data_IF_747954063545
#
_entry.id   IF_747954063545
#
_cell.length_a   1.000
_cell.length_b   1.000
_cell.length_c   1.000
_cell.angle_alpha   90.00
_cell.angle_beta   90.00
_cell.angle_gamma   90.00
#
_symmetry.space_group_name_H-M   'P 1'
#
loop_
_entity.id
_entity.type
_entity.pdbx_description
1 polymer ?
#
# COMPACT_ATOMS: atom_id res chain seq x y z
N UNK A 1 -4.43 -27.61 -5.38
CA UNK A 1 -3.96 -26.15 -5.80
C UNK A 1 -3.21 -25.44 -4.64
N UNK A 2 -1.94 -25.35 -4.63
CA UNK A 2 -1.07 -24.65 -3.81
C UNK A 2 -1.31 -23.83 -2.66
N UNK A 3 -0.94 -23.66 -1.15
CA UNK A 3 -1.60 -22.36 -0.62
C UNK A 3 -0.80 -21.32 -1.38
N UNK A 4 0.32 -21.36 -1.96
CA UNK A 4 1.35 -20.21 -2.41
C UNK A 4 -0.11 -19.40 -3.56
N UNK A 5 -0.47 -20.01 -4.47
CA UNK A 5 -1.08 -19.84 -5.32
C UNK A 5 -2.51 -18.90 -4.94
N UNK A 6 -2.72 -19.27 -3.42
CA UNK A 6 -3.82 -18.47 -3.08
C UNK A 6 -3.59 -17.16 -2.14
N UNK A 7 -2.52 -16.95 -2.00
CA UNK A 7 -2.16 -15.98 -0.87
C UNK A 7 -1.35 -14.97 -2.24
N UNK A 8 -0.66 -15.31 -3.61
CA UNK A 8 -0.02 -14.36 -4.47
C UNK A 8 -1.44 -14.31 -5.26
N UNK A 9 -2.84 -14.66 -5.73
CA UNK A 9 -3.62 -13.70 -6.08
C UNK A 9 -4.70 -12.82 -5.02
N UNK A 10 -4.18 -12.88 -3.81
CA UNK A 10 -5.06 -12.14 -2.77
C UNK A 10 -4.25 -10.64 -2.39
N UNK A 11 -2.39 -11.02 -2.81
CA UNK A 11 -1.84 -9.44 -2.74
C UNK A 11 -2.52 -8.81 -4.06
N UNK A 12 -1.75 -9.99 -5.60
CA UNK A 12 -2.37 -9.17 -6.82
C UNK A 12 -4.04 -8.64 -6.39
N UNK A 13 -4.73 -9.10 -5.95
CA UNK A 13 -6.06 -8.83 -6.40
C UNK A 13 -6.25 -7.57 -4.97
N UNK A 14 -5.54 -7.14 -4.02
CA UNK A 14 -5.63 -6.00 -3.27
C UNK A 14 -5.11 -5.17 -4.19
N UNK A 15 -3.70 -5.31 -4.45
CA UNK A 15 -2.94 -4.26 -5.30
C UNK A 15 -3.53 -3.88 -6.71
N UNK A 16 -4.37 -4.49 -7.71
CA UNK A 16 -5.02 -4.21 -8.47
C UNK A 16 -6.54 -3.28 -7.86
N UNK A 17 -6.89 -3.83 -6.84
CA UNK A 17 -8.49 -3.09 -6.20
C UNK A 17 -8.12 -1.60 -5.98
N UNK A 18 -6.51 -1.44 -5.49
CA UNK A 18 -6.53 -0.61 -5.07
C UNK A 18 -5.95 0.74 -5.89
N UNK A 19 -5.67 0.17 -7.07
CA UNK A 19 -4.88 0.94 -8.29
C UNK A 19 -6.38 1.24 -9.51
N UNK A 20 -7.65 0.21 -9.37
CA UNK A 20 -8.87 0.25 -9.59
C UNK A 20 -9.23 1.46 -9.06
N UNK A 21 -9.53 1.70 -7.90
CA UNK A 21 -10.16 2.62 -7.04
C UNK A 21 -9.15 4.27 -7.19
N UNK A 22 -8.19 4.29 -7.01
CA UNK A 22 -7.84 5.36 -7.49
C UNK A 22 -7.76 5.56 -8.93
N UNK A 23 -7.92 5.05 -9.45
CA UNK A 23 -8.36 5.20 -11.36
C UNK A 23 -9.89 5.96 -11.09
N UNK A 24 -10.85 5.03 -10.57
CA UNK A 24 -11.66 5.28 -10.52
C UNK A 24 -12.25 6.76 -9.97
N UNK A 25 -11.59 7.08 -8.64
CA UNK A 25 -11.27 8.35 -7.65
C UNK A 25 -10.69 9.62 -8.76
N UNK A 26 -9.55 9.26 -9.66
CA UNK A 26 -9.16 10.51 -10.15
C UNK A 26 -9.81 11.22 -11.28
N UNK A 27 -10.48 9.70 -12.04
CA UNK A 27 -10.94 10.40 -13.70
C UNK A 27 -12.14 10.05 -13.42
N UNK A 28 -12.79 9.55 -12.36
CA UNK A 28 -14.43 9.34 -12.66
C UNK A 28 -15.49 10.69 -11.81
N UNK A 29 -14.70 10.54 -10.23
CA UNK A 29 -15.11 11.33 -9.21
C UNK A 29 -14.74 12.96 -10.00
N UNK A 30 -15.94 13.75 -9.64
CA UNK A 30 -15.83 15.09 -9.90
C UNK A 30 -15.78 15.54 -8.14
N UNK A 31 -14.97 14.91 -7.85
CA UNK A 31 -14.78 15.34 -6.18
C UNK A 31 -13.52 16.31 -6.02
N UNK A 32 -13.72 17.24 -5.18
CA UNK A 32 -12.65 18.23 -4.80
C UNK A 32 -11.05 17.33 -4.19
N UNK A 33 -10.12 17.73 -4.73
CA UNK A 33 -8.61 17.27 -4.53
C UNK A 33 -8.09 16.42 -3.41
N UNK A 34 -8.49 17.12 -2.38
CA UNK A 34 -8.63 17.38 -1.23
C UNK A 34 -9.41 15.80 -0.80
N UNK A 35 -11.05 15.64 -0.50
CA UNK A 35 -11.45 14.47 -1.07
C UNK A 35 -10.82 13.46 -1.32
N UNK A 36 -10.28 13.71 -2.70
CA UNK A 36 -9.23 12.31 -3.07
C UNK A 36 -8.23 12.55 -2.08
N UNK A 37 -7.62 13.28 -1.66
CA UNK A 37 -6.42 12.61 -1.04
C UNK A 37 -6.76 12.34 -0.08
N UNK A 38 -8.16 12.37 0.76
CA UNK A 38 -8.22 11.29 1.79
C UNK A 38 -8.71 10.30 2.04
N UNK A 39 -9.18 9.82 0.75
CA UNK A 39 -10.01 8.73 0.18
C UNK A 39 -8.49 7.71 -0.15
N UNK A 40 -7.76 8.32 -1.16
CA UNK A 40 -6.63 7.60 -1.62
C UNK A 40 -5.66 7.13 -0.03
N UNK A 41 -5.51 8.02 0.70
CA UNK A 41 -4.67 7.59 1.94
C UNK A 41 -5.55 6.98 2.86
N UNK A 42 -6.47 7.02 2.79
CA UNK A 42 -7.53 5.33 3.58
C UNK A 42 -7.37 4.29 2.73
N UNK A 43 -7.64 4.45 1.58
CA UNK A 43 -7.45 3.18 0.65
C UNK A 43 -5.86 2.51 0.81
N UNK A 44 -4.91 3.42 0.88
CA UNK A 44 -3.67 3.03 0.61
C UNK A 44 -3.11 2.53 2.44
N UNK A 45 -3.26 2.78 3.06
CA UNK A 45 -2.71 2.52 4.37
C UNK A 45 -3.66 1.93 4.91
N UNK A 46 -5.36 1.50 4.96
CA UNK A 46 -6.20 0.46 5.16
C UNK A 46 -5.74 -0.72 4.46
N UNK A 47 -5.73 -0.86 2.80
CA UNK A 47 -4.84 -2.07 2.56
C UNK A 47 -3.75 -2.37 2.58
N UNK A 48 -2.82 -1.36 2.33
CA UNK A 48 -1.57 -1.95 3.15
C UNK A 48 -1.62 -2.65 4.23
N UNK A 49 -2.25 -2.03 5.12
CA UNK A 49 -2.09 -2.90 6.44
C UNK A 49 -2.59 -4.09 6.50
N UNK A 50 -3.73 -4.46 5.78
CA UNK A 50 -4.16 -5.55 5.36
C UNK A 50 -3.38 -6.28 4.81
N UNK A 51 -2.19 -6.25 3.71
CA UNK A 51 -1.22 -7.15 2.99
C UNK A 51 0.19 -7.28 3.77
N UNK A 52 0.15 -6.20 5.13
CA UNK A 52 1.29 -6.34 5.83
C UNK A 52 0.68 -7.36 7.06
N UNK A 53 -0.33 -8.19 6.90
CA UNK A 53 -1.19 -8.75 8.00
C UNK A 53 -1.93 -10.25 7.37
N UNK A 54 -1.60 -10.72 6.23
CA UNK A 54 -2.19 -11.00 4.85
C UNK A 54 -2.08 -12.68 6.05
N UNK A 55 -1.20 -13.13 6.79
CA UNK A 55 -1.73 -13.93 7.61
C UNK A 55 -2.41 -14.41 8.43
N UNK A 56 -3.33 -13.00 8.79
CA UNK A 56 -3.86 -12.85 9.79
C UNK A 56 -5.29 -12.19 9.54
N UNK A 57 -5.45 -12.53 7.98
CA UNK A 57 -6.56 -12.07 7.27
C UNK A 57 -7.51 -12.40 7.86
N UNK A 58 -8.13 -13.31 8.22
CA UNK A 58 -9.37 -14.68 8.70
C UNK A 58 -10.11 -14.28 10.37
N UNK A 59 -9.23 -13.04 10.74
CA UNK A 59 -9.71 -13.05 11.92
C UNK A 59 -10.07 -11.27 11.70
N UNK A 60 -11.53 -11.38 12.31
CA UNK A 60 -12.29 -10.20 12.38
C UNK A 60 -11.69 -9.05 12.69
N UNK A 61 -10.73 -9.12 13.89
CA UNK A 61 -10.05 -8.08 14.30
C UNK A 61 -8.76 -7.50 13.78
N UNK A 62 -8.31 -7.94 12.89
CA UNK A 62 -7.75 -7.54 11.63
C UNK A 62 -8.11 -6.44 10.60
N UNK A 63 -9.52 -6.88 10.59
CA UNK A 63 -10.66 -6.30 9.48
C UNK A 63 -11.03 -5.04 10.26
N UNK A 64 -11.26 -5.01 11.63
CA UNK A 64 -11.36 -4.15 12.57
C UNK A 64 -10.60 -3.17 12.40
N UNK A 65 -9.29 -3.31 13.26
CA UNK A 65 -7.78 -3.09 12.89
C UNK A 65 -7.75 -1.64 11.74
N UNK A 66 -7.81 -2.62 10.58
CA UNK A 66 -7.79 -2.03 9.24
C UNK A 66 -8.61 -0.79 8.74
N UNK A 67 -10.19 -1.26 9.72
CA UNK A 67 -10.91 -0.02 9.42
C UNK A 67 -10.62 1.15 10.23
N UNK A 68 -10.17 0.89 11.25
CA UNK A 68 -9.89 1.95 12.05
C UNK A 68 -8.60 2.91 11.56
N UNK A 69 -7.66 2.02 11.07
CA UNK A 69 -6.66 2.62 10.24
C UNK A 69 -6.96 3.76 9.62
N UNK A 70 -7.98 3.20 8.71
CA UNK A 70 -7.95 3.79 7.56
C UNK A 70 -9.00 5.10 8.02
N UNK A 71 -10.14 4.88 8.76
CA UNK A 71 -10.25 6.04 9.17
C UNK A 71 -9.34 7.28 9.81
N UNK A 72 -8.28 6.43 10.79
CA UNK A 72 -7.12 7.68 11.54
C UNK A 72 -6.62 8.56 10.18
N UNK A 73 -6.05 7.73 8.83
CA UNK A 73 -5.74 7.77 7.98
C UNK A 73 -6.03 9.03 7.41
N UNK A 74 -7.58 9.03 7.14
CA UNK A 74 -8.51 10.06 6.83
C UNK A 74 -8.57 11.43 7.43
N UNK A 75 -8.82 11.06 8.78
CA UNK A 75 -8.75 12.34 9.48
C UNK A 75 -7.16 13.36 9.85
N UNK A 76 -6.17 12.34 9.70
CA UNK A 76 -4.79 12.82 9.64
C UNK A 76 -4.90 13.80 8.49
N UNK A 77 -5.20 13.38 6.67
CA UNK A 77 -4.75 13.88 6.10
C UNK A 77 -6.32 14.84 6.27
N UNK A 78 -7.29 15.08 6.49
CA UNK A 78 -8.08 16.01 6.49
C UNK A 78 -7.56 17.41 7.64
N UNK A 79 -6.96 16.96 8.73
CA UNK A 79 -6.51 17.91 9.40
C UNK A 79 -5.44 18.03 8.76
N UNK A 80 -4.63 17.88 8.19
CA UNK A 80 -3.67 18.46 7.41
C UNK A 80 -3.84 18.92 5.78
N UNK A 81 -5.30 19.30 5.53
CA UNK A 81 -5.86 19.70 4.60
C UNK A 81 -5.82 21.01 4.43
N UNK A 82 -5.51 22.22 5.57
CA UNK A 82 -5.47 23.05 5.56
C UNK A 82 -3.73 23.77 5.46
N UNK A 83 -2.57 22.59 5.33
CA UNK A 83 -1.36 22.93 5.70
C UNK A 83 -0.92 23.58 4.11
N UNK A 84 0.08 24.35 4.39
CA UNK A 84 0.81 24.30 2.68
C UNK A 84 1.13 23.32 1.96
N UNK A 85 0.73 23.07 0.52
CA UNK A 85 1.07 21.90 -0.01
C UNK A 85 2.59 22.22 -0.56
N UNK A 86 3.18 21.97 0.26
CA UNK A 86 4.98 21.94 0.08
C UNK A 86 5.22 20.73 0.24
N UNK A 87 6.28 19.90 -0.42
CA UNK A 87 6.88 18.98 -1.21
C UNK A 87 7.26 18.54 1.05
N UNK A 88 7.94 19.19 1.54
CA UNK A 88 8.53 18.64 3.06
C UNK A 88 7.34 18.18 4.40
N UNK A 89 5.54 19.27 3.96
CA UNK A 89 4.51 18.93 4.08
C UNK A 89 3.89 17.58 4.00
N UNK A 90 3.95 17.14 2.34
CA UNK A 90 3.53 15.83 1.91
C UNK A 90 4.41 14.55 2.16
N UNK A 91 5.89 14.94 2.17
CA UNK A 91 6.37 13.96 2.58
C UNK A 91 6.34 13.29 4.22
N UNK A 92 6.73 14.44 4.99
CA UNK A 92 5.81 14.48 6.47
C UNK A 92 4.58 13.24 6.78
N UNK A 93 3.61 13.85 6.00
CA UNK A 93 2.01 13.20 6.19
C UNK A 93 2.07 11.64 5.70
N UNK A 94 3.04 11.68 4.35
CA UNK A 94 3.37 10.11 4.11
C UNK A 94 4.08 9.55 5.25
N UNK A 95 4.96 9.94 5.70
CA UNK A 95 5.92 9.06 6.73
C UNK A 95 5.19 9.22 7.91
N UNK A 96 3.78 9.62 8.44
CA UNK A 96 3.10 9.59 9.52
C UNK A 96 2.56 8.32 9.22
N UNK A 97 1.56 8.39 7.98
CA UNK A 97 1.19 7.76 8.09
C UNK A 97 1.34 6.04 7.94
N UNK A 98 2.79 6.18 7.00
CA UNK A 98 3.33 4.80 6.97
C UNK A 98 4.05 4.21 8.23
N UNK A 99 4.27 5.32 9.08
CA UNK A 99 4.85 5.13 10.57
C UNK A 99 3.54 4.22 11.14
N UNK A 100 1.75 5.15 11.21
CA UNK A 100 1.27 4.67 12.06
C UNK A 100 0.67 2.79 11.37
N UNK A 101 0.73 3.31 10.06
CA UNK A 101 0.58 1.57 9.69
C UNK A 101 1.40 0.27 10.05
N UNK A 102 2.61 0.47 10.16
CA UNK A 102 3.64 -0.21 10.57
C UNK A 102 3.79 -0.42 11.83
N UNK A 103 3.74 0.43 12.76
CA UNK A 103 3.54 0.44 13.90
C UNK A 103 2.50 -0.45 14.58
N UNK A 104 1.05 -0.04 13.89
CA UNK A 104 -0.47 -0.92 13.99
C UNK A 104 -0.47 -2.38 13.40
N UNK A 105 0.13 -2.59 12.90
CA UNK A 105 0.69 -4.05 12.18
C UNK A 105 1.66 -4.91 12.76
N UNK A 106 2.91 -3.73 13.61
CA UNK A 106 3.80 -4.83 14.54
C UNK A 106 2.77 -4.97 15.74
N UNK A 107 2.05 -4.33 16.21
CA UNK A 107 1.67 -4.28 17.22
C UNK A 107 0.43 -5.26 17.56
N UNK A 108 -0.49 -5.51 16.35
CA UNK A 108 -1.41 -6.52 16.40
C UNK A 108 -1.21 -8.16 16.67
N UNK A 109 0.15 -8.56 16.17
CA UNK A 109 0.59 -9.76 16.86
C UNK A 109 0.87 -9.75 18.42
N UNK A 110 0.97 -9.15 18.86
CA UNK A 110 1.86 -8.98 20.26
C UNK A 110 2.77 -8.27 20.76
N UNK A 111 3.20 -8.07 21.93
CA UNK A 111 4.51 -7.63 22.69
C UNK A 111 5.95 -8.46 22.08
N UNK A 112 5.53 -9.87 22.37
CA UNK A 112 6.78 -10.40 21.37
C UNK A 112 7.33 -10.74 20.64
N UNK A 113 8.66 -10.23 20.32
CA UNK A 113 9.75 -10.04 18.85
C UNK A 113 9.25 -9.16 17.97
N UNK A 114 8.40 -7.83 18.93
CA UNK A 114 7.79 -6.30 18.07
C UNK A 114 8.86 -5.48 17.40
N UNK A 115 10.36 -5.92 18.10
CA UNK A 115 11.22 -5.04 17.34
C UNK A 115 11.71 -5.39 16.49
N UNK A 116 11.70 -7.07 16.36
CA UNK A 116 12.32 -7.97 15.03
C UNK A 116 11.23 -7.85 14.38
N UNK A 117 9.80 -7.57 14.42
CA UNK A 117 8.70 -7.88 13.46
C UNK A 117 8.20 -6.23 12.59
N UNK A 118 8.85 -5.09 13.46
CA UNK A 118 8.60 -3.78 13.08
C UNK A 118 10.51 -3.48 12.04
N UNK A 119 11.43 -4.04 12.55
CA UNK A 119 12.42 -3.59 11.58
C UNK A 119 12.22 -4.48 10.12
N UNK A 120 11.66 -6.06 10.37
CA UNK A 120 11.71 -6.58 9.12
C UNK A 120 10.58 -6.24 8.57
N UNK A 121 9.50 -5.83 8.92
CA UNK A 121 8.17 -5.41 8.06
C UNK A 121 8.53 -3.75 7.61
N UNK A 122 9.40 -3.23 8.63
CA UNK A 122 10.08 -1.51 7.82
C UNK A 122 10.73 -1.99 6.43
N UNK A 123 11.90 -3.14 6.49
CA UNK A 123 12.67 -2.86 6.16
C UNK A 123 12.04 -3.56 4.54
N UNK A 124 11.26 -4.64 4.69
CA UNK A 124 10.09 -4.84 3.50
C UNK A 124 9.18 -3.92 3.07
N UNK A 125 8.96 -3.25 3.93
CA UNK A 125 7.50 -2.12 3.55
C UNK A 125 8.55 -0.78 2.68
N UNK A 126 9.67 -0.13 2.76
CA UNK A 126 10.61 0.48 2.15
C UNK A 126 10.95 -0.06 1.14
N UNK A 127 11.66 -1.72 0.94
CA UNK A 127 11.52 -1.90 -0.61
C UNK A 127 10.69 -2.19 -1.77
N UNK A 128 9.25 -2.42 -0.77
CA UNK A 128 8.46 -2.32 -1.24
C UNK A 128 8.25 -0.86 -2.40
N UNK A 129 8.07 0.05 -1.33
CA UNK A 129 7.77 1.72 -1.22
C UNK A 129 8.68 1.80 -2.30
N UNK A 130 10.30 1.57 -2.45
CA UNK A 130 11.05 1.86 -3.88
C UNK A 130 10.83 1.19 -4.97
N UNK A 131 10.32 -0.08 -5.04
CA UNK A 131 10.08 -0.69 -5.92
C UNK A 131 8.54 -0.10 -6.43
N UNK A 132 7.44 0.07 -5.65
CA UNK A 132 6.06 1.36 -6.27
C UNK A 132 6.37 2.46 -7.01
N UNK A 133 7.28 2.97 -6.64
CA UNK A 133 8.13 4.61 -6.97
C UNK A 133 9.25 4.22 -8.17
N UNK A 134 9.70 3.26 -8.42
CA UNK A 134 10.72 2.79 -9.63
C UNK A 134 9.64 2.61 -10.61
N UNK A 135 8.45 2.16 -10.51
CA UNK A 135 7.98 1.50 -11.50
C UNK A 135 6.73 2.71 -12.11
N UNK A 136 6.77 3.62 -10.95
CA UNK A 136 6.19 4.59 -11.27
C UNK A 136 7.05 5.51 -11.99
N UNK A 137 8.31 6.07 -12.01
CA UNK A 137 9.38 6.78 -12.39
C UNK A 137 9.42 6.67 -13.77
N UNK A 138 9.62 5.16 -13.49
CA UNK A 138 9.83 4.39 -15.26
C UNK A 138 8.73 4.90 -16.15
N UNK A 139 7.23 4.70 -15.42
CA UNK A 139 5.98 4.58 -16.65
C UNK A 139 6.18 6.23 -17.14
N UNK A 140 6.75 7.24 -15.88
CA UNK A 140 6.64 8.66 -16.04
C UNK A 140 7.73 8.64 -17.29
N UNK A 141 8.89 8.35 -17.01
CA UNK A 141 9.30 8.43 -17.77
C UNK A 141 9.33 8.02 -19.46
N UNK A 142 8.95 6.83 -19.72
CA UNK A 142 8.32 6.41 -20.87
C UNK A 142 7.40 7.08 -21.67
N UNK A 143 5.99 7.57 -20.52
CA UNK A 143 5.21 8.21 -21.32
C UNK A 143 5.86 9.94 -21.60
N UNK A 144 6.47 10.04 -21.14
CA UNK A 144 7.14 11.55 -21.27
C UNK A 144 8.23 10.99 -22.73
N UNK A 145 8.60 10.39 -22.71
CA UNK A 145 9.30 10.15 -24.09
C UNK A 145 8.52 9.93 -25.09
N UNK A 146 7.50 8.98 -25.11
CA UNK A 146 6.21 8.67 -26.23
C UNK A 146 5.45 9.91 -26.57
N UNK A 147 5.55 11.02 -25.70
CA UNK A 147 4.61 12.22 -25.99
C UNK A 147 3.47 11.70 -25.42
N UNK A 148 3.37 11.09 -24.87
CA UNK A 148 1.54 10.25 -24.48
C UNK A 148 1.27 10.84 -23.05
N UNK A 149 -0.39 10.86 -22.96
CA UNK A 149 -1.04 11.39 -22.13
C UNK A 149 -1.78 10.40 -21.28
N UNK A 150 -1.11 9.51 -20.42
CA UNK A 150 -1.89 8.30 -19.79
C UNK A 150 -3.49 8.81 -19.18
N UNK A 151 -3.75 9.78 -19.27
CA UNK A 151 -5.21 9.91 -19.01
C UNK A 151 -6.33 9.79 -19.87
N UNK A 152 -5.70 10.02 -20.93
CA UNK A 152 -6.77 10.16 -22.47
C UNK A 152 -6.82 8.42 -22.92
N UNK A 153 -5.88 7.43 -22.45
CA UNK A 153 -6.14 6.34 -22.58
C UNK A 153 -6.62 5.44 -21.66
N UNK A 154 -7.79 4.54 -21.79
CA UNK A 154 -8.14 3.67 -20.33
C UNK A 154 -7.48 3.08 -20.19
N UNK A 155 -6.35 2.48 -21.31
CA UNK A 155 -5.36 1.07 -21.32
C UNK A 155 -4.06 1.65 -20.07
N UNK A 156 -3.35 3.09 -21.14
CA UNK A 156 -2.62 3.61 -19.97
C UNK A 156 -2.58 3.71 -18.49
N UNK A 157 -4.35 4.57 -18.62
CA UNK A 157 -4.31 5.17 -17.22
C UNK A 157 -4.42 3.72 -16.32
N UNK A 158 -5.31 2.65 -16.72
CA UNK A 158 -4.91 1.45 -15.82
C UNK A 158 -3.65 1.22 -15.33
N UNK A 159 -2.36 1.10 -16.22
CA UNK A 159 -1.08 0.66 -16.39
C UNK A 159 -0.44 1.74 -14.83
N UNK A 160 -0.97 3.06 -15.53
CA UNK A 160 -0.36 4.23 -14.73
C UNK A 160 -1.08 3.76 -13.03
N UNK A 161 -2.11 3.66 -12.96
CA UNK A 161 -2.74 3.71 -11.24
C UNK A 161 -2.64 2.63 -10.51
N UNK A 162 -2.64 1.38 -11.59
CA UNK A 162 -2.43 -0.31 -10.89
C UNK A 162 -0.75 -0.42 -10.97
N UNK A 163 -0.21 -0.39 -11.39
CA UNK A 163 1.61 -0.66 -11.76
C UNK A 163 2.16 -0.40 -10.18
N UNK A 164 2.14 0.82 -9.58
CA UNK A 164 2.61 0.64 -8.30
C UNK A 164 2.13 0.15 -7.28
N UNK A 165 0.94 -0.06 -6.79
CA UNK A 165 0.02 -0.95 -5.96
C UNK A 165 0.13 -2.47 -6.52
N UNK A 166 0.14 -2.54 -7.93
CA UNK A 166 0.82 -3.72 -7.66
C UNK A 166 2.21 -4.40 -7.50
N UNK A 167 3.37 -3.77 -7.90
CA UNK A 167 4.65 -4.08 -7.21
C UNK A 167 4.47 -4.16 -5.81
N UNK A 168 4.09 -2.78 -5.24
CA UNK A 168 4.42 -3.02 -3.86
C UNK A 168 3.82 -4.30 -3.19
N UNK A 169 2.76 -4.76 -3.76
CA UNK A 169 1.79 -5.99 -3.19
C UNK A 169 2.63 -7.20 -3.86
N UNK A 170 3.12 -7.41 -5.16
CA UNK A 170 4.22 -8.53 -5.01
C UNK A 170 5.30 -8.64 -4.33
N UNK A 171 6.36 -7.32 -3.74
CA UNK A 171 7.17 -7.31 -2.91
C UNK A 171 7.04 -7.74 -1.60
N UNK A 172 5.56 -7.55 -0.65
CA UNK A 172 4.81 -8.16 0.17
C UNK A 172 4.91 -9.53 -0.05
N UNK A 173 4.07 -9.90 -1.18
CA UNK A 173 3.92 -11.44 -1.36
C UNK A 173 5.63 -12.38 -1.15
N UNK A 174 6.69 -11.53 -1.55
CA UNK A 174 7.86 -12.30 -1.83
C UNK A 174 8.57 -12.24 -0.03
N UNK A 175 8.21 -10.99 0.63
CA UNK A 175 8.46 -11.06 2.00
C UNK A 175 7.91 -11.97 2.59
N UNK A 176 6.77 -12.85 2.73
CA UNK A 176 6.01 -13.87 3.29
C UNK A 176 6.23 -15.28 2.89
N UNK A 177 6.81 -15.42 1.53
CA UNK A 177 7.43 -16.40 1.07
C UNK A 177 8.72 -16.70 1.46
N UNK A 178 9.60 -15.58 1.57
CA UNK A 178 10.89 -15.98 2.05
C UNK A 178 10.64 -15.72 3.87
N UNK A 179 9.98 -15.56 4.94
CA UNK A 179 9.61 -16.13 5.95
C UNK A 179 8.79 -17.46 6.02
N UNK A 180 8.15 -17.97 5.07
CA UNK A 180 7.58 -19.14 5.29
C UNK A 180 9.40 -20.16 4.81
N UNK A 181 10.06 -19.16 3.92
CA UNK A 181 11.06 -20.62 4.13
C UNK A 181 11.78 -20.75 5.02
N UNK A 182 12.35 -19.46 5.52
CA UNK A 182 13.01 -18.91 6.90
C UNK A 182 12.43 -19.89 7.97
N UNK A 183 11.09 -20.21 8.46
CA UNK A 183 10.44 -21.33 9.11
C UNK A 183 11.03 -22.93 8.82
N UNK A 184 10.78 -22.98 7.39
CA UNK A 184 10.63 -24.74 7.14
C UNK A 184 12.12 -24.98 7.13
N UNK A 185 13.80 -23.89 7.32
CA UNK A 185 14.34 -24.55 7.14
C UNK A 185 14.87 -24.68 8.42
N UNK A 186 14.27 -23.94 9.52
CA UNK A 186 14.57 -23.77 11.04
C UNK A 186 13.62 -25.15 11.97
N UNK A 187 12.70 -25.89 11.00
CA UNK A 187 12.42 -27.05 11.91
C UNK A 187 12.88 -28.25 10.99
N UNK A 188 14.14 -28.42 10.07
CA UNK A 188 14.73 -29.28 9.55
C UNK A 188 16.50 -29.45 10.22
#
# INVERSE_FOLDING_TARGET
MSANMRSLRFYLGIGLLQGLLLMWLVLHSDWPGSAMAVVGAALLTGGGFVQLLAGQRRQWRTWKAALLLAFAAAVVVQACSELPFTRGVIYSVVAFLLLMTLLSASWLPGRDGFKRRLLGDGAWMLVALGAAWLVQALFDFWTREQHLDPFKSGFLSLRYFTGPPLAFSFLLYLRDLCRLRDLQTQAS
#
